data_IF_171954448657
#
_entry.id   IF_171954448657
#
_cell.length_a   1.000
_cell.length_b   1.000
_cell.length_c   1.000
_cell.angle_alpha   90.00
_cell.angle_beta   90.00
_cell.angle_gamma   90.00
#
_symmetry.space_group_name_H-M   'P 1'
#
loop_
_entity.id
_entity.type
_entity.pdbx_description
1 polymer ?
#
# COMPACT_ATOMS: atom_id res chain seq x y z
N UNK A 1 36.47 37.88 -29.10
CA UNK A 1 35.98 36.95 -27.75
C UNK A 1 34.91 36.18 -27.58
N UNK A 2 34.78 34.78 -28.64
CA UNK A 2 33.46 33.59 -28.34
C UNK A 2 33.60 32.62 -27.46
N UNK A 3 32.99 32.27 -26.67
CA UNK A 3 32.62 31.12 -25.77
C UNK A 3 32.25 30.09 -26.51
N UNK A 4 33.01 29.39 -26.68
CA UNK A 4 32.79 27.98 -27.33
C UNK A 4 31.76 27.00 -26.38
N UNK A 5 30.83 26.89 -26.68
CA UNK A 5 30.15 25.82 -25.65
C UNK A 5 30.17 24.79 -26.12
N UNK A 6 31.03 23.72 -25.38
CA UNK A 6 31.07 22.08 -24.94
C UNK A 6 29.47 21.42 -25.09
N UNK A 7 29.40 21.26 -26.30
CA UNK A 7 28.23 20.11 -26.33
C UNK A 7 28.42 19.24 -25.45
N UNK A 8 27.44 19.05 -23.97
CA UNK A 8 27.66 17.65 -23.61
C UNK A 8 27.30 16.75 -24.32
N UNK A 9 27.74 15.47 -25.33
CA UNK A 9 27.02 14.33 -25.75
C UNK A 9 26.79 13.85 -24.97
N UNK A 10 25.06 13.33 -24.30
CA UNK A 10 24.54 12.58 -23.24
C UNK A 10 24.64 10.96 -24.55
N UNK A 11 25.38 10.08 -23.65
CA UNK A 11 24.77 8.89 -24.41
C UNK A 11 23.78 8.14 -24.09
N UNK A 12 23.11 7.92 -25.23
CA UNK A 12 22.04 7.18 -25.30
C UNK A 12 22.26 6.03 -24.23
N UNK A 13 22.13 6.06 -23.41
CA UNK A 13 21.77 4.64 -22.43
C UNK A 13 20.62 3.80 -22.89
N UNK A 14 20.21 2.59 -23.35
CA UNK A 14 19.06 1.93 -24.02
C UNK A 14 18.64 1.90 -22.79
N UNK A 15 17.39 2.43 -22.63
CA UNK A 15 16.45 2.29 -21.49
C UNK A 15 15.81 1.34 -21.95
N UNK A 16 15.99 0.00 -21.25
CA UNK A 16 15.06 -1.10 -21.23
C UNK A 16 14.03 -0.64 -19.97
N UNK A 17 13.46 0.06 -20.37
CA UNK A 17 12.37 -0.06 -19.22
C UNK A 17 12.03 -1.46 -19.22
N UNK A 18 11.65 -1.37 -17.72
CA UNK A 18 10.47 -2.36 -17.51
C UNK A 18 9.24 -2.74 -18.34
N UNK A 19 8.91 -3.08 -19.02
CA UNK A 19 7.28 -3.18 -19.23
C UNK A 19 7.00 -4.01 -18.31
N UNK A 20 5.88 -3.31 -17.80
CA UNK A 20 5.61 -3.55 -16.86
C UNK A 20 3.66 -3.91 -18.05
N UNK A 21 4.32 -5.30 -18.12
CA UNK A 21 3.14 -5.50 -19.84
C UNK A 21 1.74 -5.86 -19.07
N UNK A 22 1.14 -6.01 -18.03
CA UNK A 22 -0.14 -6.58 -17.85
C UNK A 22 -0.46 -5.85 -16.73
N UNK A 23 -1.84 -4.99 -16.39
CA UNK A 23 -2.31 -4.93 -15.33
C UNK A 23 -2.21 -6.09 -13.87
N UNK A 24 -1.63 -5.51 -13.08
CA UNK A 24 -1.31 -6.13 -11.83
C UNK A 24 -2.18 -6.12 -11.26
N UNK A 25 -2.99 -7.24 -11.10
CA UNK A 25 -3.99 -7.63 -10.14
C UNK A 25 -3.50 -7.69 -8.74
N UNK A 26 -4.38 -7.65 -7.59
CA UNK A 26 -4.11 -7.42 -5.81
C UNK A 26 -3.18 -9.12 -5.79
N UNK A 27 -2.33 -9.34 -5.22
CA UNK A 27 -1.74 -10.26 -4.78
C UNK A 27 -0.91 -11.29 -5.72
N UNK A 28 -0.88 -10.45 -6.91
CA UNK A 28 0.12 -11.12 -7.81
C UNK A 28 1.56 -10.49 -7.57
N UNK A 29 2.25 -12.23 -7.85
CA UNK A 29 3.38 -11.68 -7.54
C UNK A 29 4.18 -11.15 -8.46
N UNK A 30 5.11 -10.24 -8.68
CA UNK A 30 5.65 -9.58 -9.52
C UNK A 30 7.25 -10.26 -9.44
N UNK A 31 7.99 -10.50 -10.48
CA UNK A 31 9.65 -10.82 -10.34
C UNK A 31 10.20 -9.46 -10.09
N UNK A 32 10.91 -9.69 -9.02
CA UNK A 32 11.95 -8.50 -8.80
C UNK A 32 13.17 -8.11 -9.90
N UNK A 33 13.01 -7.32 -10.23
CA UNK A 33 14.13 -6.68 -11.51
C UNK A 33 15.33 -5.30 -10.70
N UNK A 34 16.58 -5.02 -11.21
CA UNK A 34 16.82 -3.83 -10.73
C UNK A 34 16.28 -2.67 -11.11
N UNK A 35 15.61 -2.94 -12.46
CA UNK A 35 14.77 -1.59 -12.45
C UNK A 35 13.70 -1.45 -11.92
N UNK A 36 12.77 -2.50 -11.61
CA UNK A 36 11.51 -2.73 -10.68
C UNK A 36 11.77 -1.59 -8.99
N UNK A 37 13.11 -2.28 -8.64
CA UNK A 37 13.67 -1.77 -7.05
C UNK A 37 14.39 -0.36 -7.47
N UNK A 38 14.60 -0.01 -8.49
CA UNK A 38 14.66 1.52 -8.88
C UNK A 38 14.08 2.41 -9.20
N UNK A 39 12.82 1.59 -9.58
CA UNK A 39 11.46 2.80 -9.58
C UNK A 39 10.74 3.21 -8.03
N UNK A 40 11.00 1.89 -7.39
CA UNK A 40 10.29 1.95 -6.15
C UNK A 40 10.54 3.05 -5.45
N UNK A 41 9.32 3.41 -4.56
CA UNK A 41 9.25 4.60 -3.66
C UNK A 41 9.07 3.94 -2.66
N UNK A 42 10.21 3.73 -1.96
CA UNK A 42 9.15 3.57 0.02
C UNK A 42 8.42 4.66 0.89
N UNK A 43 7.51 3.75 1.55
CA UNK A 43 6.65 4.96 2.74
C UNK A 43 6.77 4.11 4.04
N UNK A 44 6.85 3.09 3.86
CA UNK A 44 6.56 1.76 5.12
C UNK A 44 7.68 0.87 5.20
N UNK A 45 8.23 0.80 5.98
CA UNK A 45 8.77 -0.78 6.82
C UNK A 45 8.87 -1.16 8.26
N UNK A 46 9.17 -2.81 7.84
CA UNK A 46 8.94 -3.46 8.66
C UNK A 46 10.08 -4.34 9.08
N UNK A 47 10.70 -4.70 10.13
CA UNK A 47 12.00 -5.14 10.18
C UNK A 47 11.45 -6.39 10.56
N UNK A 48 12.23 -7.69 10.36
CA UNK A 48 12.26 -9.29 10.67
C UNK A 48 11.92 -9.18 11.91
N UNK A 49 10.64 -10.13 11.84
CA UNK A 49 10.26 -9.77 13.85
C UNK A 49 9.00 -11.40 13.94
N UNK A 50 9.40 -12.31 14.67
CA UNK A 50 8.57 -13.01 14.94
C UNK A 50 8.27 -14.28 13.85
N UNK A 51 7.00 -14.59 13.51
CA UNK A 51 6.80 -14.97 12.08
C UNK A 51 6.70 -14.52 10.73
N UNK A 52 6.78 -12.92 10.51
CA UNK A 52 6.59 -11.98 9.96
C UNK A 52 8.30 -11.66 9.45
N UNK A 53 8.48 -11.56 8.09
CA UNK A 53 9.62 -11.45 7.62
C UNK A 53 10.01 -10.02 7.38
N UNK A 54 10.72 -9.61 7.17
CA UNK A 54 11.56 -7.97 6.52
C UNK A 54 10.62 -7.66 5.69
N UNK A 55 9.45 -6.74 5.66
CA UNK A 55 9.44 -6.08 3.99
C UNK A 55 9.57 -4.75 4.06
N UNK A 56 8.94 -4.25 3.20
CA UNK A 56 9.03 -2.57 2.71
C UNK A 56 7.89 -2.59 1.47
N UNK A 57 6.76 -1.15 2.33
CA UNK A 57 5.78 -1.21 1.24
C UNK A 57 6.07 0.25 0.73
N UNK A 58 4.99 0.53 -0.27
CA UNK A 58 5.80 1.81 -0.78
C UNK A 58 5.11 1.48 -2.71
N UNK A 59 4.98 2.65 -3.60
CA UNK A 59 4.89 2.38 -4.78
C UNK A 59 5.98 2.31 -6.00
N UNK A 60 5.51 1.58 -6.74
CA UNK A 60 6.31 1.22 -8.24
C UNK A 60 5.55 2.29 -9.40
N UNK A 61 6.38 3.07 -10.04
CA UNK A 61 6.41 3.58 -11.20
C UNK A 61 6.52 2.87 -12.33
N UNK A 62 5.81 2.62 -13.33
CA UNK A 62 5.91 2.87 -14.86
C UNK A 62 6.01 3.90 -14.96
N UNK A 63 7.19 3.74 -15.47
CA UNK A 63 7.80 5.02 -16.47
C UNK A 63 6.99 4.97 -17.92
N UNK A 64 6.59 4.07 -18.52
CA UNK A 64 6.18 3.61 -19.73
C UNK A 64 4.91 4.32 -20.00
N UNK A 65 3.95 3.43 -19.20
CA UNK A 65 2.42 3.50 -19.27
C UNK A 65 1.91 4.46 -18.03
N UNK A 66 3.19 5.14 -17.73
CA UNK A 66 2.19 6.09 -16.56
C UNK A 66 1.91 5.57 -15.39
N UNK A 67 2.09 4.34 -14.89
CA UNK A 67 0.80 3.59 -13.97
C UNK A 67 2.01 3.66 -12.52
N UNK A 68 0.99 3.55 -11.71
CA UNK A 68 1.52 3.81 -10.22
C UNK A 68 0.85 2.45 -9.55
N UNK A 69 2.00 1.67 -8.99
CA UNK A 69 1.28 0.52 -8.75
C UNK A 69 1.82 0.39 -6.62
N UNK A 70 0.84 0.07 -5.99
CA UNK A 70 1.19 0.02 -4.59
C UNK A 70 1.90 -1.35 -4.36
N UNK A 71 2.73 -1.69 -4.08
CA UNK A 71 3.51 -3.29 -4.09
C UNK A 71 4.27 -3.15 -2.66
N UNK A 72 4.20 -4.44 -2.11
CA UNK A 72 4.95 -4.81 -1.23
C UNK A 72 5.94 -5.56 -1.34
N UNK A 73 7.38 -5.85 -1.11
CA UNK A 73 8.41 -6.47 -0.91
C UNK A 73 8.75 -6.82 0.49
N UNK A 74 8.87 -7.87 0.21
CA UNK A 74 9.31 -9.14 1.00
C UNK A 74 10.50 -9.69 1.08
N UNK A 75 11.30 -9.82 2.12
CA UNK A 75 12.55 -10.72 2.34
C UNK A 75 12.50 -11.91 2.48
N UNK A 76 12.36 -12.82 1.95
CA UNK A 76 12.46 -14.09 2.55
C UNK A 76 13.96 -14.96 2.14
N UNK A 77 14.40 -15.02 3.30
CA UNK A 77 15.66 -15.49 3.21
C UNK A 77 16.55 -14.89 2.38
N UNK A 78 17.65 -15.17 1.46
CA UNK A 78 18.13 -14.34 0.65
C UNK A 78 18.05 -13.45 -0.44
N UNK A 79 16.48 -13.67 -0.37
CA UNK A 79 15.84 -13.45 -1.64
C UNK A 79 14.63 -12.31 -1.07
N UNK A 80 14.19 -11.61 -2.24
CA UNK A 80 13.43 -11.02 -2.10
C UNK A 80 11.85 -10.95 -3.36
N UNK A 81 10.82 -10.68 -2.64
CA UNK A 81 9.64 -11.54 -3.17
C UNK A 81 8.70 -9.78 -3.45
N UNK A 82 8.01 -9.66 -4.72
CA UNK A 82 7.16 -8.47 -4.76
C UNK A 82 5.72 -8.87 -4.65
N UNK A 83 4.67 -8.24 -3.89
CA UNK A 83 3.48 -8.48 -4.64
C UNK A 83 2.62 -7.49 -4.54
N UNK A 84 1.93 -6.92 -6.26
CA UNK A 84 1.04 -5.86 -6.50
C UNK A 84 -0.19 -5.90 -5.25
N UNK A 85 -0.44 -5.05 -4.81
CA UNK A 85 -1.79 -4.29 -4.04
C UNK A 85 -2.85 -3.67 -4.66
N UNK A 86 -2.56 -2.68 -5.88
CA UNK A 86 -3.65 -1.70 -6.45
C UNK A 86 -3.31 -0.67 -6.99
N UNK A 87 -3.37 -0.89 -8.50
CA UNK A 87 -2.94 0.10 -9.31
C UNK A 87 -3.34 1.49 -8.83
N UNK A 88 -2.87 2.94 -9.40
CA UNK A 88 -3.03 4.37 -9.23
C UNK A 88 -3.40 4.78 -7.62
N UNK A 89 -2.91 3.16 -6.41
CA UNK A 89 -3.15 3.63 -5.46
C UNK A 89 -1.93 3.98 -4.57
N UNK A 90 -2.25 4.33 -3.34
CA UNK A 90 -1.17 4.24 -2.08
C UNK A 90 -2.10 3.53 -0.98
N UNK A 91 -0.82 2.93 -0.08
CA UNK A 91 -1.40 2.78 1.18
C UNK A 91 -1.39 3.72 2.17
N UNK A 92 -3.14 3.62 2.48
CA UNK A 92 -3.52 4.47 3.51
C UNK A 92 -3.54 3.93 5.09
N UNK A 93 -3.01 2.41 5.12
CA UNK A 93 -3.34 1.71 6.45
C UNK A 93 -2.27 0.20 6.55
N UNK A 94 -2.06 0.51 7.64
CA UNK A 94 -1.31 -1.24 7.41
C UNK A 94 -1.42 -2.06 9.09
N UNK A 95 -2.08 -2.98 9.47
CA UNK A 95 -1.97 -3.73 10.50
C UNK A 95 -1.22 -4.63 10.38
N UNK A 96 -0.25 -5.33 11.70
CA UNK A 96 0.52 -6.09 11.62
C UNK A 96 0.58 -7.24 12.91
N UNK A 97 0.50 -8.24 12.75
CA UNK A 97 0.92 -9.13 14.12
C UNK A 97 1.45 -10.33 14.05
N UNK A 98 2.92 -9.46 14.57
CA UNK A 98 4.17 -10.88 13.88
C UNK A 98 4.39 -12.15 14.77
N UNK A 99 3.69 -11.97 15.84
CA UNK A 99 3.77 -12.77 16.50
C UNK A 99 2.70 -14.31 15.96
N UNK A 100 1.71 -14.12 15.15
CA UNK A 100 0.95 -14.98 14.29
C UNK A 100 0.85 -14.57 12.76
N UNK A 101 2.03 -14.40 11.89
CA UNK A 101 2.48 -13.78 10.79
C UNK A 101 1.55 -13.06 9.92
N UNK A 102 0.77 -12.57 10.62
CA UNK A 102 -0.15 -11.36 9.96
C UNK A 102 0.43 -10.21 10.06
N UNK A 103 -0.10 -9.44 8.24
CA UNK A 103 -0.05 -8.73 7.88
C UNK A 103 -1.55 -8.16 7.01
N UNK A 104 -1.89 -6.81 7.03
CA UNK A 104 -3.22 -6.00 6.58
C UNK A 104 -2.27 -5.18 5.86
N UNK A 105 -2.84 -5.21 4.28
CA UNK A 105 -2.58 -3.54 3.96
C UNK A 105 -4.13 -2.91 2.87
N UNK A 106 -4.09 -1.92 3.44
CA UNK A 106 -5.37 -0.84 3.27
C UNK A 106 -4.79 0.35 1.90
N UNK A 107 -4.94 -0.17 0.38
CA UNK A 107 -4.50 0.92 -0.24
C UNK A 107 -5.68 1.45 -0.78
N UNK A 108 -5.36 2.72 -1.23
CA UNK A 108 -6.79 4.02 -2.08
C UNK A 108 -6.69 4.48 -3.03
N UNK A 109 -7.24 4.53 -3.88
CA UNK A 109 -6.92 5.24 -5.54
C UNK A 109 -6.92 6.71 -5.11
N UNK A 110 -5.71 7.41 -5.07
CA UNK A 110 -6.08 8.88 -4.47
C UNK A 110 -6.81 10.00 -5.28
N UNK A 111 -7.41 9.98 -6.47
CA UNK A 111 -7.60 10.63 -7.50
C UNK A 111 -9.23 10.29 -8.17
N UNK A 112 -9.66 8.81 -8.26
CA UNK A 112 -10.79 8.57 -8.99
C UNK A 112 -12.28 8.64 -8.06
N UNK A 113 -12.70 9.79 -7.79
CA UNK A 113 -13.90 10.21 -7.64
C UNK A 113 -14.79 9.32 -6.59
N UNK A 114 -16.22 9.65 -6.80
CA UNK A 114 -17.06 9.70 -5.73
C UNK A 114 -16.67 7.85 -5.17
N UNK A 115 -16.76 7.81 -3.81
CA UNK A 115 -17.60 6.13 -3.20
C UNK A 115 -16.19 5.32 -3.28
N UNK A 116 -15.08 5.60 -3.41
CA UNK A 116 -14.23 4.75 -3.63
C UNK A 116 -13.97 3.33 -2.42
N UNK A 117 -13.83 2.44 -2.89
CA UNK A 117 -13.82 1.35 -1.95
C UNK A 117 -12.04 1.09 -1.07
N UNK A 118 -11.55 0.40 -0.22
CA UNK A 118 -10.40 0.45 -0.05
C UNK A 118 -9.89 -1.87 -0.82
N UNK A 119 -9.12 -1.59 -1.33
CA UNK A 119 -8.13 -2.95 -1.54
C UNK A 119 -7.08 -3.15 -0.61
N UNK A 120 -7.61 -4.63 -0.38
CA UNK A 120 -7.00 -4.99 0.83
C UNK A 120 -6.29 -6.70 0.57
N UNK A 121 -4.96 -5.97 1.24
CA UNK A 121 -4.03 -7.66 1.01
C UNK A 121 -3.69 -7.80 2.36
N UNK A 122 -3.99 -9.09 2.53
CA UNK A 122 -3.80 -10.12 3.47
C UNK A 122 -3.21 -11.08 3.83
N UNK A 123 -1.98 -11.16 4.32
CA UNK A 123 -1.08 -12.56 4.59
C UNK A 123 -1.61 -13.21 6.15
N UNK A 124 -1.27 -14.03 6.56
CA UNK A 124 -1.75 -14.83 7.80
C UNK A 124 -0.48 -15.79 8.42
N UNK A 125 0.64 -15.98 7.41
CA UNK A 125 1.78 -16.88 7.05
C UNK A 125 2.95 -16.62 6.89
N UNK A 126 3.38 -15.05 7.20
CA UNK A 126 4.79 -14.33 6.86
C UNK A 126 4.67 -14.53 5.03
N UNK A 127 3.71 -14.32 4.57
CA UNK A 127 3.41 -13.99 3.05
C UNK A 127 3.25 -15.03 2.70
N UNK A 128 3.60 -16.51 2.88
CA UNK A 128 3.51 -17.55 2.06
C UNK A 128 2.23 -17.85 1.69
N UNK A 129 1.13 -17.34 1.69
CA UNK A 129 0.04 -17.05 0.95
C UNK A 129 0.15 -15.64 1.22
N UNK A 130 -0.48 -15.00 0.36
CA UNK A 130 -1.89 -13.42 0.05
C UNK A 130 -3.06 -13.79 -0.39
N UNK A 131 -3.89 -13.08 0.31
CA UNK A 131 -5.41 -13.09 -0.35
C UNK A 131 -5.69 -11.31 -0.52
N UNK A 132 -6.73 -11.37 -1.39
CA UNK A 132 -7.31 -9.63 -1.45
C UNK A 132 -9.23 -9.81 -1.21
N UNK A 133 -9.17 -8.53 -1.02
CA UNK A 133 -10.61 -8.77 -0.23
C UNK A 133 -10.92 -6.60 -0.55
N UNK A 134 -11.77 -6.47 0.28
CA UNK A 134 -12.03 -5.23 -0.01
C UNK A 134 -12.74 -4.94 1.46
N UNK A 135 -12.53 -3.04 1.51
CA UNK A 135 -13.53 -2.72 2.35
C UNK A 135 -14.44 -1.37 1.81
N UNK A 136 -15.61 -1.85 1.57
CA UNK A 136 -16.23 -1.45 0.47
C UNK A 136 -16.66 0.11 0.82
N UNK A 137 -17.52 0.79 -0.03
CA UNK A 137 -17.57 2.27 0.38
C UNK A 137 -18.70 2.60 1.19
N UNK A 138 -18.91 3.35 1.77
CA UNK A 138 -20.82 3.86 2.22
C UNK A 138 -21.42 3.94 1.73
N UNK A 139 -22.81 3.06 1.94
CA UNK A 139 -24.23 3.58 1.01
C UNK A 139 -24.30 4.61 0.83
N UNK A 140 -23.93 5.60 1.32
CA UNK A 140 -24.70 7.51 1.55
C UNK A 140 -23.94 7.57 -0.02
N UNK A 141 -24.46 8.59 -0.70
CA UNK A 141 -24.38 9.49 -2.27
C UNK A 141 -22.89 10.59 -1.28
N UNK A 142 -22.05 9.75 -2.05
CA UNK A 142 -20.68 10.69 -2.87
C UNK A 142 -20.49 11.28 -3.41
N UNK A 143 -20.16 12.54 -3.63
CA UNK A 143 -19.81 13.63 -4.28
C UNK A 143 -17.68 13.35 -5.08
N UNK A 144 -17.76 14.02 -5.96
CA UNK A 144 -16.45 13.55 -6.98
C UNK A 144 -15.33 13.69 -6.13
N UNK A 145 -15.14 14.81 -5.24
CA UNK A 145 -13.93 14.96 -4.05
C UNK A 145 -14.50 14.21 -2.60
N UNK A 146 -15.34 13.62 -2.65
CA UNK A 146 -15.55 12.85 -0.99
C UNK A 146 -14.89 12.13 -1.11
N UNK A 147 -14.60 11.40 0.00
CA UNK A 147 -13.28 10.23 0.44
C UNK A 147 -13.37 9.84 1.64
N UNK A 148 -13.35 8.49 1.99
CA UNK A 148 -13.35 7.50 3.13
C UNK A 148 -12.04 7.59 3.67
N UNK A 149 -11.74 7.84 4.71
CA UNK A 149 -10.66 7.57 5.60
C UNK A 149 -10.37 7.12 6.73
N UNK A 150 -9.97 6.08 6.74
CA UNK A 150 -9.62 4.01 7.63
C UNK A 150 -8.81 5.38 8.78
N UNK A 151 -9.17 5.29 9.94
CA UNK A 151 -8.79 5.94 11.09
C UNK A 151 -7.98 5.52 12.06
N UNK A 152 -8.67 4.41 12.34
CA UNK A 152 -8.31 3.13 13.43
C UNK A 152 -8.71 1.49 13.07
N UNK A 153 -7.99 0.47 12.94
CA UNK A 153 -8.54 -0.65 12.80
C UNK A 153 -7.54 -1.36 13.97
N UNK A 154 -8.86 -2.31 14.51
CA UNK A 154 -9.01 -2.65 15.69
C UNK A 154 -9.19 -4.17 15.58
N UNK A 155 -7.91 -4.95 15.60
CA UNK A 155 -8.14 -6.59 14.89
C UNK A 155 -8.04 -7.45 16.32
N UNK A 156 -8.15 -8.44 16.45
CA UNK A 156 -8.02 -9.59 17.35
C UNK A 156 -6.67 -10.42 16.78
N UNK A 157 -5.84 -11.71 16.90
CA UNK A 157 -4.67 -12.29 16.71
C UNK A 157 -5.24 -13.09 15.27
N UNK A 158 -6.91 -13.53 15.08
CA UNK A 158 -7.50 -13.96 14.09
C UNK A 158 -7.56 -13.08 13.15
N UNK A 159 -7.68 -11.64 13.14
CA UNK A 159 -7.97 -10.65 12.35
C UNK A 159 -9.40 -10.13 12.17
N UNK A 160 -10.24 -10.56 13.09
CA UNK A 160 -11.51 -10.29 13.29
C UNK A 160 -11.56 -9.07 14.10
N UNK A 161 -12.11 -8.02 13.99
CA UNK A 161 -12.72 -6.65 14.68
C UNK A 161 -13.62 -6.12 13.95
N UNK A 162 -12.93 -4.38 14.12
CA UNK A 162 -13.40 -3.48 13.55
C UNK A 162 -12.46 -2.66 13.04
N UNK A 163 -13.12 -1.56 12.06
CA UNK A 163 -12.45 -0.93 11.45
C UNK A 163 -13.23 0.37 11.86
N UNK A 164 -12.47 1.93 11.96
CA UNK A 164 -13.37 3.29 12.12
C UNK A 164 -13.03 4.38 11.33
N UNK A 165 -13.49 5.25 10.66
CA UNK A 165 -13.21 6.05 9.97
C UNK A 165 -13.98 7.02 9.55
N UNK A 166 -14.03 8.20 8.78
CA UNK A 166 -14.17 9.72 8.63
C UNK A 166 -14.67 9.79 7.04
N UNK A 167 -16.12 10.44 6.39
CA UNK A 167 -16.21 10.30 5.60
C UNK A 167 -15.91 12.08 5.11
N UNK A 168 -15.07 12.25 4.45
CA UNK A 168 -14.55 13.70 4.28
C UNK A 168 -15.39 14.32 2.92
N UNK A 169 -16.16 15.32 3.14
CA UNK A 169 -16.73 15.80 1.86
C UNK A 169 -16.24 17.16 1.52
N UNK A 170 -16.42 17.13 0.23
CA UNK A 170 -15.70 18.44 -0.19
C UNK A 170 -16.67 19.55 -0.26
N UNK A 171 -18.09 19.44 -0.07
CA UNK A 171 -18.96 21.02 0.33
C UNK A 171 -18.62 20.93 1.70
N UNK A 172 -18.90 22.15 3.30
CA UNK A 172 -19.26 22.38 3.75
C UNK A 172 -19.77 21.67 4.93
N UNK A 173 -20.42 19.94 4.15
CA UNK A 173 -20.95 19.19 5.60
C UNK A 173 -19.59 18.75 6.50
N UNK A 174 -20.19 18.65 7.64
CA UNK A 174 -19.41 18.14 8.89
C UNK A 174 -19.05 16.43 8.20
N UNK A 175 -17.92 15.77 8.39
CA UNK A 175 -17.47 14.89 7.99
C UNK A 175 -18.11 13.91 8.95
N UNK A 176 -18.20 12.52 8.30
CA UNK A 176 -19.25 11.77 9.03
C UNK A 176 -18.69 10.37 9.63
N UNK A 177 -18.77 10.05 10.99
CA UNK A 177 -18.21 8.71 11.27
C UNK A 177 -18.93 7.34 11.10
N UNK A 178 -17.65 6.82 10.47
CA UNK A 178 -18.46 5.75 9.83
C UNK A 178 -17.46 4.23 10.82
N UNK A 179 -18.03 3.08 10.90
CA UNK A 179 -17.54 1.46 11.67
C UNK A 179 -18.11 0.63 10.57
N UNK A 180 -17.19 -0.27 10.69
CA UNK A 180 -17.16 -1.46 9.58
C UNK A 180 -16.22 -2.30 10.57
N UNK A 181 -16.94 -4.13 10.21
CA UNK A 181 -16.29 -4.94 10.77
C UNK A 181 -15.91 -6.51 9.62
N UNK A 182 -15.06 -7.12 10.16
CA UNK A 182 -14.63 -8.42 9.55
C UNK A 182 -14.47 -9.25 10.77
N UNK A 183 -14.77 -10.35 10.08
CA UNK A 183 -14.98 -11.57 10.39
C UNK A 183 -14.39 -12.78 9.98
N UNK A 184 -13.60 -12.58 8.67
CA UNK A 184 -12.90 -13.50 7.81
C UNK A 184 -11.43 -12.64 7.92
N UNK A 185 -10.57 -12.67 9.10
CA UNK A 185 -9.44 -12.12 9.53
C UNK A 185 -9.08 -11.19 8.57
N UNK A 186 -9.82 -10.24 8.63
CA UNK A 186 -9.75 -9.02 8.03
C UNK A 186 -9.51 -8.34 6.08
N UNK A 187 -10.13 -9.74 5.75
CA UNK A 187 -10.11 -10.13 4.30
C UNK A 187 -11.13 -9.54 4.00
N UNK A 188 -12.41 -9.53 4.20
CA UNK A 188 -13.13 -8.39 3.21
C UNK A 188 -13.94 -7.96 5.18
N UNK A 189 -14.80 -7.03 4.57
CA UNK A 189 -15.34 -5.87 5.97
C UNK A 189 -17.12 -5.80 5.45
N UNK A 190 -17.38 -5.50 6.06
CA UNK A 190 -19.19 -4.99 6.15
C UNK A 190 -19.32 -3.44 5.77
N UNK A 191 -20.49 -3.47 5.02
CA UNK A 191 -21.19 -2.22 4.65
C UNK A 191 -20.54 -1.33 5.35
N UNK A 192 -19.86 -0.08 5.09
CA UNK A 192 -19.53 1.30 6.51
C UNK A 192 -20.97 1.40 7.02
N UNK A 193 -21.26 1.42 8.19
CA UNK A 193 -22.64 2.14 9.29
C UNK A 193 -21.70 3.17 9.73
N UNK A 194 -22.64 4.73 9.30
CA UNK A 194 -22.38 5.91 10.08
C UNK A 194 -22.55 5.43 11.66
N UNK A 195 -21.85 6.08 13.00
CA UNK A 195 -22.06 5.90 14.00
C UNK A 195 -21.68 7.80 14.53
N UNK A 196 -22.61 7.60 15.44
CA UNK A 196 -22.23 8.99 16.27
C UNK A 196 -20.99 9.27 16.97
N UNK A 197 -19.89 8.75 16.79
CA UNK A 197 -18.45 8.97 17.55
C UNK A 197 -17.55 8.20 16.37
N UNK A 198 -16.43 9.42 16.14
CA UNK A 198 -15.24 9.16 15.73
C UNK A 198 -14.26 9.07 16.40
N UNK A 199 -13.94 7.25 16.55
CA UNK A 199 -12.68 6.75 17.65
C UNK A 199 -11.23 7.78 16.71
N UNK A 200 -11.03 8.13 18.02
CA UNK A 200 -9.75 8.83 17.72
C UNK A 200 -8.35 8.18 18.21
N UNK A 201 -8.80 6.66 18.23
CA UNK A 201 -7.40 5.99 18.51
C UNK A 201 -6.48 5.63 17.19
N UNK A 202 -5.52 5.74 17.03
CA UNK A 202 -4.22 5.35 15.90
C UNK A 202 -3.89 3.91 16.29
N UNK A 203 -3.93 3.00 15.73
CA UNK A 203 -3.78 1.65 15.89
C UNK A 203 -2.15 1.80 15.14
N UNK A 204 -1.77 1.36 15.69
CA UNK A 204 0.21 1.48 15.78
C UNK A 204 0.02 1.51 14.17
N UNK A 205 0.95 2.56 14.15
CA UNK A 205 1.16 2.93 12.62
C UNK A 205 3.01 2.78 12.48
N UNK A 206 2.89 1.41 11.53
CA UNK A 206 4.02 1.05 11.34
C UNK A 206 5.16 2.08 11.07
N UNK A 207 6.11 2.35 11.93
CA UNK A 207 7.44 3.19 11.58
C UNK A 207 7.37 3.68 10.52
N UNK A 208 7.25 4.94 10.34
CA UNK A 208 7.26 5.93 8.99
C UNK A 208 8.64 5.47 8.51
N UNK A 209 8.89 5.41 7.42
CA UNK A 209 9.54 5.38 6.63
C UNK A 209 11.49 6.18 6.90
N UNK A 210 12.21 5.21 7.11
CA UNK A 210 13.76 5.93 7.42
C UNK A 210 13.90 4.93 6.28
N UNK A 211 14.99 6.11 5.75
CA UNK A 211 15.96 6.10 4.76
C UNK A 211 17.04 5.09 5.07
N UNK A 212 17.52 4.85 6.00
CA UNK A 212 18.37 4.65 7.23
C UNK A 212 18.25 3.28 7.52
N UNK A 213 16.80 2.65 7.50
CA UNK A 213 16.80 1.18 7.66
C UNK A 213 16.98 0.21 7.23
N UNK A 214 17.68 -0.98 7.46
CA UNK A 214 18.54 -1.96 7.23
C UNK A 214 17.20 -2.82 5.66
N UNK A 215 16.64 -3.13 5.63
CA UNK A 215 15.40 -3.75 5.08
C UNK A 215 15.20 -2.86 3.66
N UNK A 216 15.54 -1.44 3.78
CA UNK A 216 15.34 -0.64 2.41
C UNK A 216 16.59 -0.32 1.82
N UNK A 217 17.54 -0.26 3.03
CA UNK A 217 19.20 -0.36 1.78
C UNK A 217 19.46 -1.40 1.56
N UNK A 218 18.75 -2.72 1.99
CA UNK A 218 19.14 -4.49 1.62
C UNK A 218 18.34 -4.13 0.40
N UNK A 219 17.53 -4.05 0.28
CA UNK A 219 16.21 -4.29 -1.07
C UNK A 219 17.07 -3.37 -2.38
N UNK A 220 17.60 -2.12 -1.51
CA UNK A 220 18.20 -1.39 -2.98
C UNK A 220 19.67 -1.62 -3.29
N UNK A 221 20.09 -2.75 -2.87
CA UNK A 221 21.39 -3.26 -3.00
C UNK A 221 21.33 -3.91 -4.37
N UNK A 222 20.01 -4.53 -4.91
CA UNK A 222 19.69 -5.21 -5.71
C UNK A 222 19.33 -4.27 -7.07
N UNK A 223 19.46 -3.34 -6.80
CA UNK A 223 19.70 -2.23 -8.39
C UNK A 223 20.83 -1.52 -8.61
N UNK A 224 22.31 -2.52 -8.31
CA UNK A 224 23.43 -2.18 -8.69
C UNK A 224 23.86 -2.80 -9.37
#
# INVERSE_FOLDING_TARGET
MGISSAEIVYADEPAHNPVISDHWACGSRIEVSPEIVASFHPTYVHPAKDKLPAFVGGFVKDMENGGVYSTIFVKEADAWKAFAVQEQASFSNIYVHAETGRAIFFSMISVEGPGQSYQVLSTRDGFATVKCGEVPAPKTKLDTLDYMQIRSVLLDAAGDGSLDGIVHFSEERKPECFTASSKDGGLNWSAPAKTDQCIDSVVEVLAPFDEGSGPVQDLRSLAR
#
